data_IF_447958398446
#
_entry.id   IF_447958398446
#
_cell.length_a   1.000
_cell.length_b   1.000
_cell.length_c   1.000
_cell.angle_alpha   90.00
_cell.angle_beta   90.00
_cell.angle_gamma   90.00
#
_symmetry.space_group_name_H-M   'P 1'
#
loop_
_entity.id
_entity.type
_entity.pdbx_description
1 polymer ?
#
# COMPACT_ATOMS: atom_id res chain seq x y z
N UNK A 1 -2.20 2.93 11.58
CA UNK A 1 -3.31 1.44 11.14
C UNK A 1 -2.24 0.45 10.48
N UNK A 2 -1.53 -0.34 11.22
CA UNK A 2 -0.93 -1.58 10.05
C UNK A 2 -1.28 -1.81 8.90
N UNK A 3 -0.65 -2.05 7.85
CA UNK A 3 -0.94 -2.94 6.45
C UNK A 3 -2.13 -4.28 6.65
N UNK A 4 -2.88 -4.59 6.39
CA UNK A 4 -4.01 -5.45 6.81
C UNK A 4 -4.42 -5.94 5.18
N UNK A 5 -4.99 -7.29 5.11
CA UNK A 5 -5.61 -7.79 4.09
C UNK A 5 -7.45 -8.20 4.77
N UNK A 6 -7.99 -7.41 3.90
CA UNK A 6 -9.56 -7.04 4.09
C UNK A 6 -10.39 -7.42 3.02
N UNK A 7 -11.36 -8.51 2.90
CA UNK A 7 -12.04 -8.35 1.60
C UNK A 7 -11.60 -8.25 0.39
N UNK A 8 -10.46 -9.25 0.38
CA UNK A 8 -9.34 -9.46 -0.87
C UNK A 8 -8.60 -8.45 -0.84
N UNK A 9 -8.42 -7.20 -0.21
CA UNK A 9 -7.67 -6.30 -0.41
C UNK A 9 -6.92 -5.67 0.89
N UNK A 10 -5.62 -5.72 0.32
CA UNK A 10 -4.45 -5.00 0.65
C UNK A 10 -5.08 -3.69 1.47
N UNK A 11 -4.87 -3.13 2.66
CA UNK A 11 -5.50 -1.59 2.87
C UNK A 11 -4.24 -1.06 3.81
N UNK A 12 -3.81 0.33 3.56
CA UNK A 12 -2.93 0.83 3.88
C UNK A 12 -3.09 2.12 4.27
N UNK A 13 -2.95 2.03 5.46
CA UNK A 13 -3.31 4.03 5.98
C UNK A 13 -2.76 4.75 5.12
N UNK A 14 -3.84 5.94 4.80
CA UNK A 14 -3.47 7.22 4.06
C UNK A 14 -3.73 8.26 4.22
N UNK A 15 -2.82 8.88 5.07
CA UNK A 15 -3.03 10.42 5.45
C UNK A 15 -2.54 11.66 4.18
N UNK A 16 -2.36 11.30 3.24
CA UNK A 16 -1.46 12.19 2.29
C UNK A 16 -2.90 12.98 1.43
N UNK A 17 -2.46 13.20 0.23
CA UNK A 17 -3.69 14.39 -0.34
C UNK A 17 -4.52 13.45 -1.42
N UNK A 18 -5.23 13.73 -2.12
CA UNK A 18 -6.46 13.15 -2.17
C UNK A 18 -5.87 12.83 -3.81
N UNK A 19 -5.57 13.76 -4.50
CA UNK A 19 -5.08 13.80 -5.87
C UNK A 19 -3.90 13.24 -5.90
N UNK A 20 -2.66 12.47 -4.66
CA UNK A 20 -1.65 11.76 -5.08
C UNK A 20 -1.59 10.61 -5.98
N UNK A 21 -1.16 10.25 -6.77
CA UNK A 21 -0.56 9.50 -7.40
C UNK A 21 0.02 8.08 -6.45
N UNK A 22 -0.62 7.16 -6.07
CA UNK A 22 -0.26 6.17 -5.05
C UNK A 22 -0.25 4.33 -5.79
N UNK A 23 1.31 3.94 -5.26
CA UNK A 23 1.33 2.81 -5.80
C UNK A 23 1.34 2.27 -4.42
N UNK A 24 1.35 0.40 -4.61
CA UNK A 24 1.32 -0.24 -3.47
C UNK A 24 2.24 -1.59 -4.12
N UNK A 25 3.56 -2.02 -3.18
CA UNK A 25 4.19 -3.19 -3.90
C UNK A 25 4.19 -4.01 -2.61
N UNK A 26 4.22 -5.21 -2.73
CA UNK A 26 4.50 -6.49 -1.80
C UNK A 26 5.31 -6.99 -2.10
N UNK A 27 6.64 -7.03 -0.93
CA UNK A 27 7.65 -7.97 -1.46
C UNK A 27 8.37 -8.65 -0.88
N UNK A 28 9.32 -9.51 -0.71
CA UNK A 28 10.31 -9.59 0.38
C UNK A 28 11.56 -9.13 -0.30
N UNK A 29 11.51 -8.48 -1.67
CA UNK A 29 13.06 -7.46 -1.96
C UNK A 29 13.45 -6.16 -0.84
N UNK A 30 13.93 -6.13 -0.55
CA UNK A 30 15.16 -4.73 0.01
C UNK A 30 14.66 -3.75 -0.99
N UNK A 31 15.17 -3.55 -2.14
CA UNK A 31 15.27 -2.14 -3.03
C UNK A 31 14.33 -2.23 -3.41
N UNK A 32 14.18 -0.62 -3.67
CA UNK A 32 12.42 -0.38 -4.50
C UNK A 32 12.66 -0.58 -6.05
N UNK A 33 14.02 -0.65 -6.79
CA UNK A 33 13.79 -0.79 -8.46
C UNK A 33 13.38 -2.69 -8.67
N UNK A 34 13.43 -3.37 -7.69
CA UNK A 34 12.98 -4.96 -7.77
C UNK A 34 11.62 -4.95 -7.84
N UNK A 35 10.64 -4.09 -7.06
CA UNK A 35 8.95 -4.17 -6.46
C UNK A 35 8.35 -3.79 -7.87
N UNK A 36 7.16 -4.57 -7.54
CA UNK A 36 6.20 -4.91 -8.58
C UNK A 36 5.15 -3.55 -8.10
N UNK A 37 5.10 -2.27 -8.57
CA UNK A 37 4.36 -1.58 -8.59
C UNK A 37 3.01 -1.66 -8.87
N UNK A 38 2.16 -1.46 -8.05
CA UNK A 38 0.56 -1.56 -8.19
C UNK A 38 0.33 -0.52 -8.05
N UNK A 39 -1.19 0.03 -9.09
CA UNK A 39 -2.01 1.75 -8.78
C UNK A 39 -2.70 0.85 -7.91
N UNK A 40 -3.19 1.80 -6.64
CA UNK A 40 -3.70 1.90 -5.44
C UNK A 40 -4.67 2.88 -5.33
N UNK A 41 -5.68 2.13 -5.15
CA UNK A 41 -7.06 3.21 -5.21
C UNK A 41 -7.29 3.59 -3.64
N UNK A 42 -7.83 4.71 -4.13
CA UNK A 42 -8.39 5.55 -1.98
C UNK A 42 -9.67 5.15 -1.86
N UNK A 43 -9.41 4.78 -0.51
CA UNK A 43 -11.26 4.11 0.04
C UNK A 43 -10.62 4.51 1.53
N UNK A 44 -12.17 3.99 2.21
CA UNK A 44 -11.97 4.30 3.52
C UNK A 44 -12.39 2.91 4.20
N UNK A 45 -12.01 2.78 5.32
CA UNK A 45 -12.00 1.24 6.02
C UNK A 45 -11.93 1.50 7.87
N UNK A 46 -13.81 1.58 8.46
CA UNK A 46 -13.10 1.95 10.19
C UNK A 46 -13.03 3.20 10.32
N UNK A 47 -13.47 4.67 9.45
CA UNK A 47 -13.56 5.66 9.26
C UNK A 47 -11.86 6.36 9.55
N UNK A 48 -10.86 5.40 8.45
CA UNK A 48 -9.84 5.71 8.47
C UNK A 48 -9.82 5.62 6.69
N UNK A 49 -9.16 6.69 6.53
CA UNK A 49 -8.28 6.78 4.80
C UNK A 49 -7.53 6.13 4.45
N UNK A 50 -7.32 5.49 3.32
CA UNK A 50 -7.01 4.08 3.37
C UNK A 50 -6.51 4.00 1.72
N UNK A 51 -5.14 3.74 1.41
CA UNK A 51 -4.71 3.45 -0.01
C UNK A 51 -4.97 1.73 -0.31
N UNK A 52 -5.65 1.48 -1.27
CA UNK A 52 -5.56 -0.19 -1.39
C UNK A 52 -5.33 -0.97 -2.80
N UNK A 53 -4.79 -1.86 -2.43
CA UNK A 53 -4.67 -3.23 -4.12
C UNK A 53 -5.25 -4.18 -3.99
N UNK A 54 -5.78 -5.26 -5.02
CA UNK A 54 -5.98 -6.53 -4.30
C UNK A 54 -4.99 -7.13 -3.82
N UNK A 55 -5.31 -8.12 -2.78
CA UNK A 55 -4.91 -8.81 -1.96
C UNK A 55 -3.81 -9.83 -3.04
N UNK A 56 -2.31 -10.07 -3.17
CA UNK A 56 -1.80 -11.31 -3.99
C UNK A 56 -0.96 -12.25 -3.53
N UNK A 57 -0.59 -10.99 -2.47
CA UNK A 57 0.55 -11.38 -1.96
C UNK A 57 0.78 -11.34 -0.08
N UNK A 58 1.48 -11.52 0.09
CA UNK A 58 2.07 -11.59 1.27
C UNK A 58 3.58 -11.13 2.14
N UNK A 59 4.15 -9.92 2.60
CA UNK A 59 5.10 -10.20 2.46
C UNK A 59 5.27 -7.81 3.15
N UNK A 60 6.57 -7.47 3.26
CA UNK A 60 6.97 -6.01 3.41
C UNK A 60 5.90 -5.13 2.03
N UNK A 61 5.28 -4.34 2.69
CA UNK A 61 4.16 -3.86 2.19
C UNK A 61 5.19 -2.01 2.09
N UNK A 62 5.08 -1.66 0.39
CA UNK A 62 5.85 -0.38 0.48
C UNK A 62 4.49 0.70 -0.36
N UNK A 63 5.01 1.78 -0.04
CA UNK A 63 4.01 3.13 -0.23
C UNK A 63 4.98 4.02 -1.01
N UNK A 64 4.50 3.81 -2.48
CA UNK A 64 5.04 4.98 -3.70
C UNK A 64 4.11 6.15 -3.57
N UNK A 65 4.18 7.41 -3.21
CA UNK A 65 3.45 8.61 -3.38
C UNK A 65 4.06 9.98 -4.23
N UNK A 66 3.76 9.63 -5.25
CA UNK A 66 4.45 10.96 -6.00
C UNK A 66 5.96 10.86 -6.70
N UNK A 67 6.69 11.48 -5.46
CA UNK A 67 8.15 11.21 -5.85
C UNK A 67 8.47 10.31 -4.66
N UNK A 68 7.58 9.59 -3.41
CA UNK A 68 8.36 9.79 -2.53
C UNK A 68 8.08 7.76 -2.09
N UNK A 69 9.15 7.26 -1.66
CA UNK A 69 9.13 6.09 -1.54
C UNK A 69 9.52 5.44 0.35
N UNK A 70 8.54 5.08 0.68
CA UNK A 70 8.40 4.51 1.88
C UNK A 70 7.83 2.72 2.11
N UNK A 71 8.82 2.51 3.09
CA UNK A 71 8.18 1.25 3.85
C UNK A 71 7.02 1.17 4.96
N UNK A 72 6.09 0.78 4.59
CA UNK A 72 4.53 0.92 5.51
C UNK A 72 4.03 -0.26 6.86
N UNK A 73 4.81 -1.11 6.73
CA UNK A 73 4.70 -2.36 7.20
C UNK A 73 5.12 -3.75 6.55
N UNK A 74 4.38 -4.91 7.28
CA UNK A 74 4.34 -6.42 6.35
C UNK A 74 2.90 -6.80 6.54
N UNK A 75 2.56 -7.30 5.80
CA UNK A 75 1.35 -7.74 6.01
C UNK A 75 1.61 -9.55 6.11
N UNK A 76 0.93 -10.15 6.88
CA UNK A 76 0.98 -11.75 7.41
C UNK A 76 -0.33 -12.43 6.98
#
# INVERSE_FOLDING_TARGET
MRPLIADGWLKVKYDGPELARIFIAVTRHVRPADHEWRPAFLDWHKNQRVAQVRAADRGAVWLWVDEGVARVGNVR
#
